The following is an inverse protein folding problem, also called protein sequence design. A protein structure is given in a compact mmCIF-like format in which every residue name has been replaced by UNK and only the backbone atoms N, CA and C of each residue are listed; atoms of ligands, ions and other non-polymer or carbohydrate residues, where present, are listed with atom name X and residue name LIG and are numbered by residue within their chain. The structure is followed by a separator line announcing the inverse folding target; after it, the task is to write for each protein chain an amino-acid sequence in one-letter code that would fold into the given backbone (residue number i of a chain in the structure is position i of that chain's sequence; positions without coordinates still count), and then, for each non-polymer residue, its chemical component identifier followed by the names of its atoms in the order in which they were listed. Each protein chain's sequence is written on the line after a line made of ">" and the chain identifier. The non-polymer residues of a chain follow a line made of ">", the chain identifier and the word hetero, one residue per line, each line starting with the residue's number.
data_IF_967507982189
#
_entry.id   IF_967507982189
#
_cell.length_a   1.000
_cell.length_b   1.000
_cell.length_c   1.000
_cell.angle_alpha   90.00
_cell.angle_beta   90.00
_cell.angle_gamma   90.00
#
_symmetry.space_group_name_H-M   'P 1'
#
loop_
_entity.id
_entity.type
_entity.pdbx_description
1 polymer ?
#
# COMPACT_ATOMS: atom_id res chain seq x y z
N UNK A 1 17.17 1.34 -24.49
CA UNK A 1 17.37 0.35 -24.36
C UNK A 1 16.61 -0.34 -23.78
N UNK A 2 15.71 -0.89 -24.98
CA UNK A 2 14.45 -2.01 -25.03
C UNK A 2 14.75 -3.19 -23.93
N UNK A 3 13.59 -3.15 -22.63
CA UNK A 3 13.53 -3.87 -21.87
C UNK A 3 12.44 -5.34 -22.64
N UNK A 4 13.09 -6.17 -23.18
CA UNK A 4 12.47 -7.02 -23.34
C UNK A 4 11.05 -7.62 -21.98
N UNK A 5 9.98 -7.36 -22.06
CA UNK A 5 9.61 -7.37 -20.86
C UNK A 5 8.26 -8.59 -21.11
N UNK A 6 7.91 -9.30 -22.19
CA UNK A 6 7.19 -9.57 -22.67
C UNK A 6 6.63 -11.01 -22.72
N UNK A 7 7.46 -12.02 -22.54
CA UNK A 7 8.01 -13.27 -22.72
C UNK A 7 7.64 -14.24 -21.26
N UNK A 8 8.17 -13.20 -20.55
CA UNK A 8 9.14 -14.01 -19.18
C UNK A 8 7.88 -14.00 -17.70
N UNK A 9 6.65 -13.35 -18.12
CA UNK A 9 5.26 -12.78 -17.28
C UNK A 9 4.08 -13.39 -17.58
N UNK A 10 3.95 -14.62 -18.83
CA UNK A 10 3.13 -15.45 -19.41
C UNK A 10 1.70 -16.09 -18.12
N UNK A 11 2.73 -16.52 -16.92
CA UNK A 11 2.64 -17.32 -16.22
C UNK A 11 2.41 -17.04 -14.90
N UNK A 12 2.32 -15.40 -14.80
CA UNK A 12 2.48 -14.58 -13.83
C UNK A 12 1.28 -14.97 -13.27
N UNK A 13 0.40 -14.83 -11.66
CA UNK A 13 -0.80 -14.43 -11.07
C UNK A 13 -1.05 -12.88 -11.05
N UNK A 14 0.34 -12.15 -10.74
CA UNK A 14 -0.20 -10.85 -10.45
C UNK A 14 0.75 -10.06 -11.84
N UNK A 15 0.07 -8.61 -12.13
CA UNK A 15 0.50 -7.67 -13.41
C UNK A 15 2.01 -7.28 -12.90
N UNK A 16 2.64 -7.03 -14.35
CA UNK A 16 4.26 -6.92 -14.05
C UNK A 16 4.61 -5.60 -13.84
N UNK A 17 3.92 -4.83 -13.69
CA UNK A 17 4.21 -3.46 -12.67
C UNK A 17 4.07 -3.46 -11.56
N UNK A 18 3.03 -4.73 -10.89
CA UNK A 18 3.19 -4.88 -9.88
C UNK A 18 4.93 -5.37 -9.12
N UNK A 19 4.97 -6.17 -9.82
CA UNK A 19 6.69 -6.46 -9.42
C UNK A 19 7.49 -5.85 -9.49
N UNK A 20 7.47 -4.87 -10.19
CA UNK A 20 8.30 -3.43 -10.56
C UNK A 20 8.09 -2.66 -9.29
N UNK A 21 6.68 -2.40 -9.20
CA UNK A 21 5.68 -1.69 -7.54
C UNK A 21 6.87 -2.26 -6.84
N UNK A 22 6.83 -3.09 -6.10
CA UNK A 22 7.10 -4.08 -4.95
C UNK A 22 8.64 -3.77 -4.77
N UNK A 23 9.60 -4.36 -5.99
CA UNK A 23 10.62 -4.17 -5.85
C UNK A 23 11.01 -2.84 -5.14
N UNK A 24 10.65 -2.12 -6.00
CA UNK A 24 11.12 -0.35 -6.05
C UNK A 24 10.59 0.01 -4.58
N UNK A 25 9.06 -0.78 -3.64
CA UNK A 25 9.64 -0.31 -2.56
C UNK A 25 9.99 -0.92 -1.95
N UNK A 26 10.30 -1.69 -1.83
CA UNK A 26 11.22 -3.23 -0.50
C UNK A 26 12.52 -2.20 -0.96
N UNK A 27 13.06 -1.93 -1.73
CA UNK A 27 14.70 -0.87 -1.75
C UNK A 27 14.28 0.46 -1.12
N UNK A 28 13.34 1.10 -1.14
CA UNK A 28 12.95 2.35 -0.35
C UNK A 28 13.03 2.14 0.94
N UNK A 29 12.34 0.69 1.58
CA UNK A 29 11.89 0.56 2.70
C UNK A 29 13.12 0.12 3.71
N UNK A 30 13.78 -0.38 3.11
CA UNK A 30 15.04 -0.84 3.27
C UNK A 30 15.61 0.35 3.22
N UNK A 31 16.33 0.99 2.74
CA UNK A 31 16.80 2.70 3.11
C UNK A 31 16.29 3.32 3.84
N UNK A 32 15.40 2.90 4.36
CA UNK A 32 14.82 3.52 5.20
C UNK A 32 15.67 3.53 6.39
N UNK A 33 15.91 2.49 6.78
CA UNK A 33 16.75 2.27 7.99
C UNK A 33 17.90 1.70 7.84
N UNK A 34 18.81 2.88 9.21
CA UNK A 34 20.62 3.41 9.43
C UNK A 34 20.84 2.50 10.38
N UNK A 35 21.62 0.92 10.11
CA UNK A 35 21.87 0.66 9.31
C UNK A 35 20.71 0.06 8.43
N UNK A 36 20.88 -0.05 6.77
CA UNK A 36 20.11 -0.88 5.93
C UNK A 36 20.29 -2.31 6.77
N UNK A 37 19.19 -3.09 6.89
CA UNK A 37 18.70 -3.92 7.61
C UNK A 37 17.64 -4.83 6.95
N UNK A 38 17.33 -5.76 7.05
CA UNK A 38 16.43 -6.97 7.00
C UNK A 38 15.02 -6.44 7.60
N UNK A 39 13.93 -6.39 6.20
CA UNK A 39 12.57 -6.20 6.72
C UNK A 39 11.40 -6.73 6.86
N UNK A 40 10.65 -6.80 7.64
CA UNK A 40 9.26 -7.72 8.20
C UNK A 40 8.12 -7.89 7.04
N UNK A 41 7.75 -8.78 6.98
CA UNK A 41 6.30 -8.64 6.08
C UNK A 41 5.60 -7.48 6.27
N UNK A 42 5.60 -7.19 7.70
CA UNK A 42 4.58 -5.96 8.04
C UNK A 42 5.48 -4.84 7.81
N UNK A 43 6.44 -4.71 7.98
CA UNK A 43 7.29 -3.56 7.59
C UNK A 43 7.32 -3.38 5.96
N UNK A 44 7.09 -4.15 4.53
CA UNK A 44 7.29 -4.21 3.61
C UNK A 44 5.55 -4.19 3.63
N UNK A 45 4.73 -4.16 4.07
CA UNK A 45 3.02 -3.96 3.78
C UNK A 45 3.21 -2.27 3.66
N UNK A 46 3.56 -2.21 4.98
CA UNK A 46 3.47 -0.30 5.68
C UNK A 46 4.29 0.26 4.92
N UNK A 47 5.47 -0.03 4.11
CA UNK A 47 6.10 0.46 3.36
C UNK A 47 5.78 0.42 2.05
N UNK A 48 5.27 0.14 1.48
CA UNK A 48 4.56 -0.60 0.03
C UNK A 48 2.75 0.37 0.13
N UNK A 49 2.11 0.45 1.28
CA UNK A 49 1.26 0.84 1.29
C UNK A 49 1.53 3.12 1.65
N UNK A 50 2.23 3.34 2.25
CA UNK A 50 2.86 4.80 2.31
C UNK A 50 2.90 4.92 0.47
N UNK A 51 4.05 4.11 0.25
CA UNK A 51 4.41 4.21 -1.43
C UNK A 51 3.39 4.82 -2.47
N UNK A 52 2.38 3.78 -2.39
CA UNK A 52 0.99 3.63 -3.18
C UNK A 52 0.02 4.28 -2.85
N UNK A 53 -0.24 4.75 -1.50
CA UNK A 53 -0.54 6.38 -1.33
C UNK A 53 -0.42 7.67 -1.68
N UNK A 54 1.20 7.90 -1.63
CA UNK A 54 2.19 8.38 -1.70
C UNK A 54 1.59 8.78 -3.78
N UNK A 55 1.83 7.52 -4.05
CA UNK A 55 2.10 8.02 -6.01
C UNK A 55 0.60 8.01 -6.38
N UNK A 56 -0.19 7.18 -5.57
CA UNK A 56 -1.83 6.82 -6.51
C UNK A 56 -2.71 7.35 -5.84
N UNK A 57 -2.76 7.98 -4.72
CA UNK A 57 -3.90 8.80 -3.62
C UNK A 57 -4.73 7.50 -3.45
N UNK A 58 -5.77 8.39 -3.36
CA UNK A 58 -7.40 7.34 -3.08
C UNK A 58 -7.13 6.20 -3.81
N UNK A 59 -6.71 6.27 -5.40
CA UNK A 59 -7.34 4.86 -6.19
C UNK A 59 -5.98 4.28 -6.14
N UNK A 60 -5.05 3.95 -4.93
CA UNK A 60 -4.22 3.31 -4.64
C UNK A 60 -4.42 1.56 -4.34
N UNK A 61 -5.60 1.62 -3.98
CA UNK A 61 -6.18 0.16 -3.39
C UNK A 61 -6.69 -0.81 -4.74
N UNK A 62 -7.61 0.92 -5.74
CA UNK A 62 -7.87 0.14 -6.92
C UNK A 62 -6.72 -0.33 -7.67
N UNK A 63 -5.81 0.33 -8.04
CA UNK A 63 -4.59 0.11 -8.67
C UNK A 63 -4.05 -0.95 -8.50
N UNK A 64 -3.75 -1.18 -7.25
CA UNK A 64 -3.14 -2.72 -6.61
C UNK A 64 -3.94 -3.78 -6.52
N UNK A 65 -5.50 -3.84 -6.47
CA UNK A 65 -6.80 -4.71 -6.72
C UNK A 65 -6.26 -4.80 -8.53
N UNK A 66 -6.23 -4.22 -9.47
CA UNK A 66 -6.05 -4.32 -10.54
C UNK A 66 -4.99 -5.04 -11.13
N UNK A 67 -4.16 -4.80 -10.21
CA UNK A 67 -2.51 -5.71 -10.43
C UNK A 67 -2.98 -6.89 -9.91
N UNK A 68 -3.80 -7.36 -9.30
CA UNK A 68 -3.71 -8.76 -8.93
C UNK A 68 -3.50 -9.10 -7.05
N UNK A 69 -3.11 -7.61 -6.68
CA UNK A 69 -2.77 -7.48 -5.38
C UNK A 69 -4.02 -7.14 -4.24
N UNK A 70 -4.60 -8.51 -3.76
CA UNK A 70 -5.90 -7.78 -2.88
C UNK A 70 -5.90 -7.99 -1.48
N UNK A 71 -4.47 -8.91 -0.98
CA UNK A 71 -4.28 -9.01 0.28
C UNK A 71 -2.27 -8.94 1.13
N UNK A 72 -2.24 -8.68 1.85
CA UNK A 72 -1.19 -8.84 2.59
C UNK A 72 -0.28 -10.16 1.69
N UNK A 73 -0.92 -11.62 2.04
CA UNK A 73 -0.14 -12.10 1.26
C UNK A 73 0.36 -12.46 0.20
N UNK A 74 -0.88 -11.84 -0.93
CA UNK A 74 -0.46 -11.52 -2.49
C UNK A 74 1.01 -10.59 -2.71
N UNK A 75 1.16 -10.09 -1.53
CA UNK A 75 2.30 -9.23 -1.89
C UNK A 75 3.63 -10.33 -1.39
N UNK A 76 3.31 -10.64 0.21
CA UNK A 76 4.10 -12.02 0.04
C UNK A 76 4.50 -12.85 -0.88
N UNK A 77 3.48 -13.30 -1.91
CA UNK A 77 3.66 -14.24 -3.28
C UNK A 77 4.66 -13.37 -4.05
N UNK A 78 4.40 -12.07 -4.09
CA UNK A 78 5.47 -11.27 -5.36
C UNK A 78 6.17 -11.74 -4.85
N UNK A 79 6.69 -11.36 -2.89
CA UNK A 79 8.13 -11.26 -2.51
C UNK A 79 8.88 -12.41 -2.71
N UNK A 80 8.65 -13.51 -2.54
CA UNK A 80 8.55 -14.67 -2.52
C UNK A 80 9.73 -15.54 -4.39
N UNK A 81 8.06 -14.85 -5.00
CA UNK A 81 8.96 -15.27 -6.36
C UNK A 81 9.78 -14.58 -6.68
N UNK A 82 10.15 -13.25 -6.71
CA UNK A 82 11.19 -13.00 -6.53
C UNK A 82 12.33 -13.25 -5.96
N UNK A 83 12.07 -13.40 -4.84
CA UNK A 83 13.48 -14.18 -4.06
C UNK A 83 13.87 -15.84 -4.87
N UNK A 84 13.04 -16.37 -5.42
CA UNK A 84 13.09 -17.70 -5.76
C UNK A 84 13.72 -17.61 -7.55
N UNK A 85 13.37 -16.32 -7.75
CA UNK A 85 14.14 -16.10 -8.91
C UNK A 85 15.57 -15.00 -8.81
N UNK A 86 16.23 -14.95 -7.68
CA UNK A 86 17.57 -14.59 -7.65
C UNK A 86 17.46 -13.61 -7.79
N UNK A 87 16.19 -12.18 -7.42
CA UNK A 87 16.16 -11.05 -7.32
C UNK A 87 16.43 -10.58 -6.26
N UNK A 88 15.99 -11.21 -5.29
CA UNK A 88 16.00 -10.64 -3.64
C UNK A 88 16.73 -11.76 -2.63
N UNK A 89 17.54 -11.04 -2.01
CA UNK A 89 18.12 -12.11 -1.01
C UNK A 89 17.16 -12.48 -0.01
N UNK A 90 16.88 -13.84 0.11
CA UNK A 90 15.79 -14.43 1.48
C UNK A 90 16.79 -14.18 2.96
N UNK A 91 15.97 -14.05 3.96
CA UNK A 91 16.59 -14.33 5.44
C UNK A 91 16.07 -15.90 5.60
N UNK A 92 16.50 -17.02 7.10
CA UNK A 92 15.69 -17.94 7.18
C UNK A 92 14.86 -17.88 8.07
N UNK A 93 14.42 -16.65 8.12
CA UNK A 93 13.60 -16.01 9.23
C UNK A 93 12.21 -15.81 8.46
N UNK A 94 12.51 -15.14 7.12
CA UNK A 94 11.55 -14.95 6.30
C UNK A 94 10.19 -16.26 6.15
N UNK A 95 8.93 -15.72 6.44
CA UNK A 95 7.70 -16.54 6.36
C UNK A 95 6.70 -15.75 5.65
N UNK A 96 5.91 -16.64 4.96
CA UNK A 96 4.97 -16.03 3.89
C UNK A 96 3.64 -15.57 5.51
N UNK A 97 3.63 -16.04 5.78
CA UNK A 97 2.64 -15.96 7.19
C UNK A 97 3.11 -14.02 8.16
N UNK A 98 3.97 -13.98 7.76
CA UNK A 98 4.76 -12.69 7.96
C UNK A 98 3.74 -11.73 7.08
N UNK A 99 3.07 -11.96 6.19
CA UNK A 99 2.62 -11.04 5.65
C UNK A 99 0.96 -11.13 5.41
N UNK A 100 0.54 -12.34 6.74
CA UNK A 100 -0.65 -12.09 6.93
C UNK A 100 -0.84 -10.93 7.90
N UNK A 101 -1.91 -10.53 7.95
CA UNK A 101 -2.49 -8.90 8.98
C UNK A 101 -3.86 -9.12 9.15
N UNK A 102 -4.17 -8.86 10.50
CA UNK A 102 -5.26 -8.39 11.26
C UNK A 102 -6.28 -7.47 10.32
N UNK A 103 -7.23 -8.07 9.40
CA UNK A 103 -8.18 -6.99 9.09
C UNK A 103 -7.69 -7.00 7.25
N UNK A 104 -8.13 -6.56 6.51
CA UNK A 104 -8.15 -6.32 4.88
C UNK A 104 -7.56 -5.09 4.86
N UNK A 105 -6.23 -5.41 3.62
CA UNK A 105 -5.21 -5.10 3.14
C UNK A 105 -5.60 -3.46 2.57
N UNK A 106 -6.29 -3.84 1.76
CA UNK A 106 -7.22 -2.65 0.82
C UNK A 106 -7.90 -1.56 1.55
N UNK A 107 -8.50 -2.13 2.23
CA UNK A 107 -9.31 -1.46 3.51
C UNK A 107 -8.44 -0.31 3.93
N UNK A 108 -7.24 -1.18 4.84
CA UNK A 108 -6.43 -0.54 5.41
C UNK A 108 -5.91 0.46 4.64
N UNK A 109 -5.18 0.49 3.30
CA UNK A 109 -4.55 1.32 2.29
C UNK A 109 -5.40 2.52 2.38
N UNK A 110 -6.67 2.38 2.31
CA UNK A 110 -7.47 3.65 1.93
C UNK A 110 -7.80 4.55 3.18
N UNK A 111 -7.86 3.90 4.42
CA UNK A 111 -8.67 4.40 5.45
C UNK A 111 -6.86 5.31 5.97
N UNK A 112 -5.74 4.73 5.96
CA UNK A 112 -4.60 5.30 5.84
C UNK A 112 -4.40 6.64 4.96
N UNK A 113 -5.24 6.22 3.79
CA UNK A 113 -4.91 7.76 3.39
C UNK A 113 -5.92 8.87 3.64
N UNK A 114 -6.88 8.61 3.61
CA UNK A 114 -7.85 9.71 4.54
C UNK A 114 -7.68 9.96 5.64
N UNK A 115 -7.25 9.00 7.16
CA UNK A 115 -6.17 9.67 8.39
C UNK A 115 -5.23 10.69 7.68
N UNK A 116 -4.30 10.38 6.96
CA UNK A 116 -3.53 11.67 6.59
C UNK A 116 -3.27 12.69 5.81
N UNK A 117 -4.55 12.55 5.50
CA UNK A 117 -5.33 13.79 4.40
C UNK A 117 -7.07 13.70 4.71
N UNK A 118 -7.39 14.62 5.80
CA UNK A 118 -8.66 14.80 6.59
C UNK A 118 -9.43 15.59 5.67
N UNK A 119 -9.06 16.54 4.53
CA UNK A 119 -9.60 17.42 3.88
C UNK A 119 -9.92 16.82 2.54
N UNK A 120 -9.65 15.46 2.48
CA UNK A 120 -10.68 14.65 1.27
C UNK A 120 -11.19 13.60 1.84
N UNK A 121 -11.50 13.25 2.85
CA UNK A 121 -12.36 12.35 3.54
C UNK A 121 -13.67 12.89 3.26
N UNK A 122 -15.14 11.67 2.61
CA UNK A 122 -15.73 11.95 2.10
C UNK A 122 -16.80 12.74 3.31
N UNK A 123 -17.42 13.80 2.54
CA UNK A 123 -18.32 14.57 3.63
C UNK A 123 -19.62 14.16 4.46
N UNK A 124 -19.32 13.23 5.07
CA UNK A 124 -20.13 11.81 5.33
C UNK A 124 -20.41 11.02 6.25
N UNK A 125 -18.52 10.81 6.33
CA UNK A 125 -17.89 10.09 7.34
C UNK A 125 -17.17 10.51 8.79
N UNK A 126 -17.59 11.72 9.18
CA UNK A 126 -16.65 12.36 10.23
C UNK A 126 -17.89 12.40 11.09
N UNK A 127 -17.82 12.33 12.82
CA UNK A 127 -18.50 12.20 13.76
C UNK A 127 -19.34 13.35 13.92
N UNK A 128 -20.61 13.29 14.06
CA UNK A 128 -21.69 14.03 14.51
C UNK A 128 -21.15 15.36 15.50
N UNK A 129 -20.10 16.33 14.74
CA UNK A 129 -20.76 17.65 15.74
C UNK A 129 -21.44 18.21 15.13
N UNK A 130 -22.58 18.55 16.32
CA UNK A 130 -23.66 19.67 15.93
C UNK A 130 -23.28 20.54 15.74
N UNK A 131 -23.15 21.37 14.39
CA UNK A 131 -22.69 22.77 14.35
C UNK A 131 -24.06 23.65 14.67
N UNK A 132 -23.90 23.76 15.54
CA UNK A 132 -25.14 25.10 15.86
C UNK A 132 -25.06 26.52 15.02
N UNK A 133 -25.96 26.86 14.04
CA UNK A 133 -26.16 27.75 13.23
C UNK A 133 -26.38 28.66 14.23
N UNK A 134 -25.25 29.87 14.20
CA UNK A 134 -26.08 31.14 14.77
C UNK A 134 -27.00 31.76 14.28
N UNK A 135 -28.30 32.20 14.42
CA UNK A 135 -29.69 32.50 13.93
C UNK A 135 -29.41 33.77 14.34
N UNK A 136 -30.43 34.27 12.92
CA UNK A 136 -29.94 35.39 12.19
C UNK A 136 -30.45 36.56 13.51
N UNK A 137 -29.55 37.40 13.87
CA UNK A 137 -29.38 38.70 14.70
C UNK A 137 -30.51 39.42 14.36
N UNK A 138 -31.50 39.45 15.24
CA UNK A 138 -32.86 40.75 15.12
C UNK A 138 -32.28 42.02 15.39
N UNK A 139 -31.68 42.49 14.81
CA UNK A 139 -31.32 44.02 14.90
C UNK A 139 -33.24 44.94 14.76
N UNK A 140 -33.20 44.95 16.08
CA UNK A 140 -34.47 46.52 16.64
C UNK A 140 -33.51 47.80 16.69
N UNK A 141 -34.17 48.66 15.76
CA UNK A 141 -33.58 50.16 16.29
C UNK A 141 -34.38 50.73 17.73
#
# INVERSE_FOLDING_TARGET
>A
MAIHFSEEFADRPFHPTAYEFVLASLDRTIRSFDPPRHVSGREVLDGLGRDANGEFGPMAAHVLFHWGIRSGPDVGSIVFDLVDRGVLARTEEDRPEDFEIEGDFLDRLEADYYRDHPGFAEPGQGAGGRGTRPGPGSGSL
#
